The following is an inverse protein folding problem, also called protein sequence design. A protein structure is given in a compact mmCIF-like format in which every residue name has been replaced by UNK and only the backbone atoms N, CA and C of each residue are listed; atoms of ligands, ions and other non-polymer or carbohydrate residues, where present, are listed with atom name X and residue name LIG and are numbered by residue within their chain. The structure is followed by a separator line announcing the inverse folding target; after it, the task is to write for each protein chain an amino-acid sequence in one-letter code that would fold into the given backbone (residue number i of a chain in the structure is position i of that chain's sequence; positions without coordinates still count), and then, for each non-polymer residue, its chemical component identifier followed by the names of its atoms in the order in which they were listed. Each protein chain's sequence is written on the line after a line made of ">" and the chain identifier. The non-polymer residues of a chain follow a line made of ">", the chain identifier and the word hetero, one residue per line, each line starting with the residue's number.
data_IF_606235937566
#
_entry.id   IF_606235937566
#
_cell.length_a   1.000
_cell.length_b   1.000
_cell.length_c   1.000
_cell.angle_alpha   90.00
_cell.angle_beta   90.00
_cell.angle_gamma   90.00
#
_symmetry.space_group_name_H-M   'P 1'
#
loop_
_entity.id
_entity.type
_entity.pdbx_description
1 polymer ?
#
# COMPACT_ATOMS: atom_id res chain seq x y z
N UNK A 1 45.65 -9.84 -31.32
CA UNK A 1 45.40 -8.99 -30.85
C UNK A 1 43.34 -9.41 -31.17
N UNK A 2 43.19 -10.73 -30.43
CA UNK A 2 41.91 -11.26 -30.81
C UNK A 2 40.21 -10.83 -30.31
N UNK A 3 39.49 -10.79 -31.86
CA UNK A 3 38.44 -10.37 -31.70
C UNK A 3 37.23 -11.12 -30.21
N UNK A 4 37.59 -11.70 -29.63
CA UNK A 4 37.37 -12.19 -28.36
C UNK A 4 37.14 -11.76 -27.22
N UNK A 5 38.03 -11.07 -27.07
CA UNK A 5 38.33 -10.01 -25.58
C UNK A 5 36.93 -9.02 -25.63
N UNK A 6 36.69 -8.56 -26.88
CA UNK A 6 35.58 -7.61 -26.75
C UNK A 6 34.26 -8.08 -26.50
N UNK A 7 33.98 -8.87 -26.60
CA UNK A 7 32.73 -9.63 -27.13
C UNK A 7 32.36 -9.98 -25.55
N UNK A 8 33.14 -10.63 -24.66
CA UNK A 8 33.15 -10.91 -23.42
C UNK A 8 33.38 -9.71 -22.23
N UNK A 9 33.33 -8.46 -22.49
CA UNK A 9 33.52 -7.39 -22.17
C UNK A 9 31.97 -7.08 -22.19
N UNK A 10 31.59 -6.92 -23.19
CA UNK A 10 29.98 -6.69 -23.79
C UNK A 10 29.03 -7.28 -23.10
N UNK A 11 29.08 -8.70 -22.94
CA UNK A 11 27.81 -9.64 -22.53
C UNK A 11 28.10 -9.44 -20.38
N UNK A 12 29.48 -8.87 -20.13
CA UNK A 12 29.65 -8.89 -18.33
C UNK A 12 28.84 -7.53 -18.44
N UNK A 13 28.82 -6.25 -18.96
CA UNK A 13 28.45 -4.91 -18.84
C UNK A 13 26.63 -5.23 -19.12
N UNK A 14 26.40 -5.89 -19.60
CA UNK A 14 24.83 -6.24 -19.90
C UNK A 14 24.56 -6.86 -18.72
N UNK A 15 24.88 -7.98 -18.39
CA UNK A 15 24.14 -8.20 -17.04
C UNK A 15 24.86 -7.72 -15.91
N UNK A 16 25.76 -6.82 -15.74
CA UNK A 16 25.50 -5.50 -14.55
C UNK A 16 24.55 -4.27 -14.51
N UNK A 17 24.28 -3.95 -15.77
CA UNK A 17 23.14 -3.25 -15.95
C UNK A 17 21.83 -3.78 -15.97
N UNK A 18 21.48 -4.71 -15.95
CA UNK A 18 20.26 -5.99 -15.95
C UNK A 18 19.77 -6.09 -14.25
N UNK A 19 20.45 -6.27 -13.71
CA UNK A 19 20.82 -7.04 -12.17
C UNK A 19 20.40 -5.46 -11.32
N UNK A 20 21.13 -4.23 -11.63
CA UNK A 20 20.79 -3.06 -11.07
C UNK A 20 19.73 -2.76 -11.61
N UNK A 21 18.78 -2.89 -12.05
CA UNK A 21 17.19 -2.43 -12.39
C UNK A 21 16.41 -3.13 -12.25
N UNK A 22 16.87 -4.76 -11.83
CA UNK A 22 15.47 -5.30 -11.21
C UNK A 22 15.73 -5.28 -9.52
N UNK A 23 16.96 -4.36 -9.07
CA UNK A 23 17.25 -4.18 -8.01
C UNK A 23 16.27 -2.66 -7.37
N UNK A 24 16.62 -2.10 -8.18
CA UNK A 24 15.75 -0.62 -8.18
C UNK A 24 14.19 -0.83 -8.23
N UNK A 25 13.63 -2.11 -8.94
CA UNK A 25 12.15 -2.27 -9.34
C UNK A 25 11.66 -3.17 -8.04
N UNK A 26 12.78 -3.46 -7.27
CA UNK A 26 11.99 -4.39 -6.10
C UNK A 26 11.98 -3.60 -4.79
N UNK A 27 12.94 -2.60 -4.82
CA UNK A 27 13.18 -1.55 -3.94
C UNK A 27 11.92 -0.46 -3.82
N UNK A 28 11.45 -0.36 -5.15
CA UNK A 28 9.78 0.69 -5.35
C UNK A 28 8.74 -0.17 -5.09
N UNK A 29 8.62 -1.37 -4.64
CA UNK A 29 7.97 -2.49 -4.77
C UNK A 29 7.84 -2.74 -2.93
N UNK A 30 8.18 -2.68 -2.27
CA UNK A 30 8.41 -2.65 -0.50
C UNK A 30 8.01 -2.09 0.48
N UNK A 31 7.79 -1.05 -0.26
CA UNK A 31 7.11 0.20 0.86
C UNK A 31 5.48 0.05 1.08
N UNK A 32 5.08 0.26 1.99
CA UNK A 32 3.67 0.60 2.23
C UNK A 32 3.28 1.69 1.49
N UNK A 33 1.93 1.10 0.86
CA UNK A 33 1.71 2.95 -0.18
C UNK A 33 0.14 2.27 -0.57
N UNK A 34 0.43 3.79 -0.96
CA UNK A 34 -1.48 3.71 -1.65
C UNK A 34 -1.20 3.66 -3.34
N UNK A 35 -1.83 3.05 -4.31
CA UNK A 35 -2.13 3.06 -5.60
C UNK A 35 -3.38 3.33 -5.95
N UNK A 36 -3.01 4.56 -6.48
CA UNK A 36 -4.46 5.40 -7.37
C UNK A 36 -5.11 4.17 -8.16
N UNK A 37 -6.90 4.14 -8.22
CA UNK A 37 -7.12 3.57 -9.25
C UNK A 37 -7.63 4.06 -10.45
N UNK A 38 -8.75 4.62 -9.88
CA UNK A 38 -9.72 6.08 -10.49
C UNK A 38 -9.90 7.06 -9.51
N UNK A 39 -10.71 8.29 -10.15
CA UNK A 39 -11.51 8.87 -9.72
C UNK A 39 -12.47 9.71 -10.63
N UNK A 40 -13.55 9.69 -10.00
CA UNK A 40 -14.60 10.91 -11.02
C UNK A 40 -15.57 11.69 -9.39
N UNK A 41 -16.47 12.33 -10.51
CA UNK A 41 -17.50 13.23 -9.43
C UNK A 41 -17.74 12.27 -7.93
N UNK A 42 -17.76 11.35 -7.94
CA UNK A 42 -18.64 10.38 -7.05
C UNK A 42 -17.74 9.80 -5.59
N UNK A 43 -16.46 9.50 -6.09
CA UNK A 43 -15.86 8.43 -5.86
C UNK A 43 -14.43 8.84 -5.96
N UNK A 44 -13.46 8.30 -5.24
CA UNK A 44 -12.00 8.42 -5.27
C UNK A 44 -11.48 6.66 -4.95
N UNK A 45 -11.08 5.82 -5.61
CA UNK A 45 -10.69 4.76 -5.73
C UNK A 45 -9.55 4.39 -5.55
N UNK A 46 -8.77 3.57 -4.52
CA UNK A 46 -7.62 3.39 -4.81
C UNK A 46 -7.01 1.73 -3.89
N UNK A 47 -5.91 1.27 -4.39
CA UNK A 47 -5.01 0.45 -3.56
C UNK A 47 -4.47 0.11 -2.66
N UNK A 48 -4.74 -0.25 -1.31
CA UNK A 48 -3.19 0.19 0.06
C UNK A 48 -3.09 -1.22 -0.02
N UNK A 49 -1.40 -1.22 0.31
CA UNK A 49 -0.38 -2.46 0.39
C UNK A 49 0.20 -2.14 1.22
N UNK A 50 -0.12 -2.73 2.88
CA UNK A 50 0.01 -2.34 4.59
C UNK A 50 1.18 -3.24 4.82
N UNK A 51 2.54 -3.14 4.55
CA UNK A 51 3.59 -4.20 4.59
C UNK A 51 3.35 -4.17 6.45
N UNK A 52 4.12 -5.47 6.40
CA UNK A 52 4.13 -5.71 8.25
C UNK A 52 5.61 -4.86 8.67
N UNK A 53 5.13 -4.14 9.61
CA UNK A 53 5.93 -2.91 10.45
C UNK A 53 6.20 -2.00 9.86
N UNK A 54 5.49 -1.25 8.61
CA UNK A 54 5.75 -0.18 8.14
C UNK A 54 4.48 0.44 7.84
N UNK A 55 3.95 1.41 8.81
CA UNK A 55 2.55 1.91 9.22
C UNK A 55 2.15 2.48 7.67
N UNK A 56 0.96 2.92 7.52
CA UNK A 56 0.58 3.73 6.13
C UNK A 56 0.67 5.27 7.29
N UNK A 57 0.83 6.03 6.46
CA UNK A 57 1.49 7.35 6.74
C UNK A 57 -0.20 8.07 7.43
N UNK A 58 0.08 9.09 8.66
CA UNK A 58 -0.93 9.76 8.70
C UNK A 58 -2.08 10.27 8.07
N UNK A 59 -3.26 10.32 8.18
CA UNK A 59 -4.32 10.37 7.21
C UNK A 59 -5.51 10.61 8.19
N UNK A 60 -6.79 10.96 7.43
CA UNK A 60 -7.82 10.85 7.83
C UNK A 60 -9.00 10.93 6.64
N UNK A 61 -10.33 10.62 6.73
CA UNK A 61 -11.38 10.27 5.69
C UNK A 61 -12.88 11.07 6.19
N UNK A 62 -12.60 11.51 5.51
CA UNK A 62 -13.81 12.76 5.56
C UNK A 62 -15.10 12.31 5.60
N UNK A 63 -15.57 11.39 4.46
CA UNK A 63 -16.44 10.52 3.76
C UNK A 63 -16.42 9.09 4.05
N UNK A 64 -17.60 8.87 4.05
CA UNK A 64 -17.87 6.98 4.08
C UNK A 64 -16.92 6.47 3.25
N UNK A 65 -16.74 4.94 3.76
CA UNK A 65 -16.23 4.56 2.58
C UNK A 65 -16.32 3.00 2.42
N UNK A 66 -16.19 2.14 1.07
CA UNK A 66 -16.21 0.73 1.24
C UNK A 66 -15.53 0.10 1.27
N UNK A 67 -14.83 -0.72 1.69
CA UNK A 67 -13.63 -1.36 2.06
C UNK A 67 -13.94 -2.97 1.09
N UNK A 68 -12.71 -3.59 0.21
CA UNK A 68 -12.54 -4.89 0.12
C UNK A 68 -11.18 -5.28 0.47
N UNK A 69 -11.16 -6.51 0.94
CA UNK A 69 -10.44 -6.68 1.54
C UNK A 69 -9.70 -8.05 0.71
N UNK A 70 -8.71 -7.97 -0.53
CA UNK A 70 -8.01 -8.46 -1.56
C UNK A 70 -7.38 -9.72 -0.55
N UNK A 71 -6.71 -9.25 0.42
CA UNK A 71 -5.72 -9.82 1.30
C UNK A 71 -5.63 -9.51 2.59
N UNK A 72 -6.51 -10.39 3.47
CA UNK A 72 -7.11 -10.18 4.74
C UNK A 72 -5.11 -9.99 5.78
N UNK A 73 -6.47 -9.23 7.02
CA UNK A 73 -5.69 -9.76 7.87
C UNK A 73 -6.32 -8.32 9.30
N UNK A 74 -5.32 -8.66 10.30
CA UNK A 74 -5.08 -7.97 11.81
C UNK A 74 -4.96 -6.59 11.45
N UNK A 75 -5.47 -5.24 11.39
CA UNK A 75 -5.63 -4.40 11.20
C UNK A 75 -5.27 -3.68 12.47
N UNK A 76 -4.31 -2.44 12.88
CA UNK A 76 -4.43 -1.82 14.13
C UNK A 76 -4.22 -0.28 13.48
N UNK A 77 -5.05 0.31 13.98
CA UNK A 77 -5.71 1.63 13.73
C UNK A 77 -4.84 2.10 15.12
N UNK A 78 -3.93 3.04 14.76
CA UNK A 78 -3.50 4.09 15.64
C UNK A 78 -3.43 5.50 15.33
N UNK A 79 -3.90 6.83 16.77
CA UNK A 79 -3.48 8.13 16.26
C UNK A 79 -2.73 8.58 16.11
N UNK A 80 -2.19 10.14 16.22
CA UNK A 80 -0.88 10.79 15.67
C UNK A 80 0.38 10.54 17.15
N UNK A 81 -0.19 9.77 18.50
CA UNK A 81 0.94 9.46 19.53
C UNK A 81 0.89 8.26 18.96
N UNK A 82 0.79 6.76 18.48
CA UNK A 82 0.73 6.00 18.31
C UNK A 82 -0.34 4.85 19.50
N UNK A 83 -1.27 5.91 19.82
CA UNK A 83 -1.94 4.70 20.91
C UNK A 83 -2.82 4.26 19.53
N UNK A 84 -3.55 2.76 20.00
CA UNK A 84 -4.24 2.03 19.50
C UNK A 84 -5.92 2.57 19.94
N UNK A 85 -6.71 3.16 18.60
CA UNK A 85 -8.15 3.71 18.33
C UNK A 85 -9.05 2.55 18.23
N UNK A 86 -8.49 1.60 17.83
CA UNK A 86 -9.11 0.63 16.91
C UNK A 86 -8.54 -0.74 16.03
N UNK A 87 -8.93 -2.25 16.05
CA UNK A 87 -8.42 -3.34 14.95
C UNK A 87 -9.59 -3.30 14.73
N UNK A 88 -8.85 -3.69 13.34
CA UNK A 88 -9.91 -4.87 12.65
C UNK A 88 -9.50 -5.64 11.99
N UNK A 89 -9.98 -7.15 11.87
CA UNK A 89 -9.72 -8.35 11.40
C UNK A 89 -10.70 -8.56 10.22
N UNK A 90 -10.00 -8.22 9.10
CA UNK A 90 -10.41 -8.29 7.46
C UNK A 90 -9.84 -9.59 7.09
N UNK A 91 -11.26 -10.48 6.38
CA UNK A 91 -11.11 -11.70 5.87
C UNK A 91 -10.90 -11.03 4.42
N UNK A 92 -9.91 -11.98 3.93
CA UNK A 92 -9.97 -11.86 2.34
C UNK A 92 -11.43 -12.34 1.26
N UNK A 93 -11.28 -11.13 0.55
CA UNK A 93 -12.53 -11.37 -0.35
C UNK A 93 -13.72 -11.78 0.41
N UNK A 94 -13.95 -10.44 1.52
CA UNK A 94 -14.92 -9.70 1.83
C UNK A 94 -14.71 -8.23 1.99
N UNK A 95 -16.07 -7.47 2.19
CA UNK A 95 -16.22 -5.96 2.36
C UNK A 95 -16.57 -5.29 3.16
N UNK A 96 -16.46 -4.37 3.48
CA UNK A 96 -16.64 -3.99 4.69
C UNK A 96 -17.12 -2.38 4.54
N UNK A 97 -17.87 -1.57 5.31
CA UNK A 97 -18.30 -0.55 5.07
C UNK A 97 -17.70 0.18 6.63
N UNK A 98 -16.85 1.67 6.13
CA UNK A 98 -16.19 2.24 7.22
C UNK A 98 -16.77 3.90 7.20
N UNK A 99 -16.99 4.04 8.36
CA UNK A 99 -17.94 5.56 8.23
C UNK A 99 -16.63 6.96 7.93
N UNK A 100 -17.27 8.06 7.77
CA UNK A 100 -16.26 9.05 8.11
C UNK A 100 -15.66 8.72 9.59
N UNK A 101 -14.17 9.56 9.70
CA UNK A 101 -13.48 9.92 10.60
C UNK A 101 -14.03 10.65 11.32
N UNK A 102 -13.90 10.89 12.94
CA UNK A 102 -14.03 12.29 13.45
C UNK A 102 -13.32 13.64 12.91
N UNK A 103 -13.71 14.25 13.01
CA UNK A 103 -13.11 16.09 12.67
C UNK A 103 -11.95 16.21 13.55
N UNK A 104 -10.69 16.86 12.76
CA UNK A 104 -9.61 16.95 13.21
C UNK A 104 -8.56 15.66 13.49
N UNK A 105 -9.71 14.23 13.93
CA UNK A 105 -8.63 13.07 14.02
C UNK A 105 -7.49 12.62 12.90
N UNK A 106 -6.55 12.13 12.72
CA UNK A 106 -5.28 11.79 12.13
C UNK A 106 -4.86 10.87 12.92
N UNK A 107 -5.31 9.28 11.87
CA UNK A 107 -4.72 8.19 12.12
C UNK A 107 -3.75 7.15 11.25
N UNK A 108 -3.01 6.59 11.79
CA UNK A 108 -2.32 5.60 10.83
C UNK A 108 -2.61 4.07 10.91
N UNK A 109 -2.16 3.49 10.02
CA UNK A 109 -2.83 1.95 10.05
C UNK A 109 -1.59 1.13 10.25
N UNK A 110 -1.64 0.18 10.78
CA UNK A 110 -0.76 -0.43 11.49
C UNK A 110 -0.61 -1.93 11.50
N UNK A 111 -0.05 -2.55 10.09
CA UNK A 111 -0.13 -4.27 10.34
C UNK A 111 0.94 -4.87 11.02
N UNK A 112 0.60 -5.60 12.28
CA UNK A 112 1.07 -6.22 13.21
C UNK A 112 1.47 -7.64 13.02
N UNK A 113 1.28 -8.26 12.01
CA UNK A 113 1.27 -9.74 11.12
C UNK A 113 2.42 -9.86 10.56
N UNK A 114 2.61 -10.57 9.55
CA UNK A 114 3.93 -11.00 8.98
C UNK A 114 3.48 -11.17 7.59
N UNK A 115 2.18 -10.81 6.91
CA UNK A 115 2.41 -11.00 5.45
C UNK A 115 1.44 -9.89 5.12
N UNK A 116 1.52 -8.82 4.00
CA UNK A 116 0.81 -7.88 3.79
C UNK A 116 -0.20 -7.96 3.53
N UNK A 117 -1.15 -7.21 4.07
CA UNK A 117 -2.71 -6.58 4.12
C UNK A 117 -2.56 -5.76 2.69
N UNK A 118 -3.59 -6.06 2.25
CA UNK A 118 -4.58 -5.81 0.55
C UNK A 118 -5.72 -5.32 0.37
N UNK A 119 -6.09 -3.97 0.35
CA UNK A 119 -7.44 -3.60 0.19
C UNK A 119 -7.72 -2.46 -0.86
N UNK A 120 -8.62 -3.08 -1.23
CA UNK A 120 -9.41 -1.98 -2.30
C UNK A 120 -10.54 -0.79 -1.25
N UNK A 121 -10.14 0.44 -1.47
CA UNK A 121 -10.92 1.42 -1.07
C UNK A 121 -11.59 2.43 -1.85
N UNK A 122 -12.72 2.57 -1.51
CA UNK A 122 -13.79 3.43 -2.40
C UNK A 122 -14.52 4.52 -1.57
N UNK A 123 -13.49 5.65 -1.51
CA UNK A 123 -14.17 6.54 -0.91
C UNK A 123 -15.53 7.32 -1.76
N UNK A 124 -16.44 7.97 -0.66
CA UNK A 124 -17.40 8.56 -1.07
C UNK A 124 -16.66 9.88 -1.21
N UNK A 125 -16.81 10.99 -2.02
CA UNK A 125 -16.88 12.22 -2.40
C UNK A 125 -17.83 13.19 -1.48
N UNK A 126 -18.76 12.99 -1.27
CA UNK A 126 -20.17 13.30 -1.00
C UNK A 126 -20.68 12.32 -0.03
N UNK A 127 -21.39 12.60 1.33
CA UNK A 127 -22.01 11.72 2.11
C UNK A 127 -23.54 12.26 1.38
N UNK A 128 -24.24 11.70 1.98
CA UNK A 128 -25.89 11.88 1.53
C UNK A 128 -26.66 12.17 2.73
#
# INVERSE_FOLDING_TARGET
>A
MSRHHAVVLACVLSFLAGAGAMWARQQGQSATRREPQFENEHMRVWKSIILPKQPLALHRHEHGRALVALVGGRLTVVDSSGAAITTYDWESGKAYWLGADPPGQLHADVNNGDKPIEVIVVELKKDR
#
